data_IF_702663966904
#
_entry.id   IF_702663966904
#
_cell.length_a   1.000
_cell.length_b   1.000
_cell.length_c   1.000
_cell.angle_alpha   90.00
_cell.angle_beta   90.00
_cell.angle_gamma   90.00
#
_symmetry.space_group_name_H-M   'P 1'
#
loop_
_entity.id
_entity.type
_entity.pdbx_description
1 polymer ?
#
# COMPACT_ATOMS: atom_id res chain seq x y z
N UNK A 1 2.86 -35.19 7.81
CA UNK A 1 3.24 -35.32 6.39
C UNK A 1 2.96 -34.23 6.26
N UNK A 2 1.75 -33.31 6.15
CA UNK A 2 2.04 -32.06 5.90
C UNK A 2 2.33 -31.09 7.00
N UNK A 3 1.96 -30.94 7.88
CA UNK A 3 2.09 -30.16 9.17
C UNK A 3 4.02 -30.43 9.77
N UNK A 4 4.63 -31.87 9.13
CA UNK A 4 6.02 -31.76 9.62
C UNK A 4 6.57 -31.18 8.23
N UNK A 5 6.01 -30.62 6.69
CA UNK A 5 6.94 -30.44 5.97
C UNK A 5 7.46 -30.93 4.73
N UNK A 6 7.19 -32.84 5.22
CA UNK A 6 7.51 -33.55 3.98
C UNK A 6 6.80 -33.61 2.74
N UNK A 7 5.34 -32.53 2.42
CA UNK A 7 4.75 -32.66 1.59
C UNK A 7 4.20 -31.64 1.16
N UNK A 8 4.60 -30.70 0.07
CA UNK A 8 2.97 -29.40 -0.19
C UNK A 8 1.70 -29.87 -0.03
N UNK A 9 1.59 -29.14 0.51
CA UNK A 9 -0.09 -28.44 0.77
C UNK A 9 -0.67 -28.34 -0.07
N UNK A 10 -1.63 -28.87 -0.84
CA UNK A 10 -2.46 -29.19 -2.36
C UNK A 10 -3.25 -27.80 -1.96
N UNK A 11 -3.54 -26.80 -2.77
CA UNK A 11 -4.38 -25.82 -2.74
C UNK A 11 -5.73 -25.98 -2.15
N UNK A 12 -6.90 -26.65 -2.45
CA UNK A 12 -7.75 -27.19 -2.31
C UNK A 12 -8.21 -27.25 -1.02
N UNK A 13 -6.58 -28.46 -0.30
CA UNK A 13 -6.69 -28.48 0.92
C UNK A 13 -6.59 -27.44 1.79
N UNK A 14 -5.64 -26.74 1.48
CA UNK A 14 -5.49 -25.17 2.22
C UNK A 14 -6.47 -24.36 2.18
N UNK A 15 -7.59 -24.27 1.14
CA UNK A 15 -7.81 -23.21 1.12
C UNK A 15 -9.57 -23.63 2.25
N UNK A 16 -9.74 -24.53 2.45
CA UNK A 16 -10.42 -25.22 3.48
C UNK A 16 -9.89 -24.69 4.34
N UNK A 17 -8.87 -25.23 5.23
CA UNK A 17 -8.54 -25.14 6.04
C UNK A 17 -8.23 -23.86 6.85
N UNK A 18 -7.85 -22.77 5.47
CA UNK A 18 -8.17 -21.09 5.67
C UNK A 18 -9.74 -20.90 6.09
N UNK A 19 -10.43 -21.42 5.20
CA UNK A 19 -11.75 -20.62 5.92
C UNK A 19 -12.19 -21.15 6.94
N UNK A 20 -11.71 -22.01 8.16
CA UNK A 20 -11.99 -22.50 9.11
C UNK A 20 -11.08 -21.50 10.08
N UNK A 21 -9.86 -21.12 9.67
CA UNK A 21 -8.95 -20.42 10.57
C UNK A 21 -9.30 -18.96 10.11
N UNK A 22 -10.31 -18.46 8.90
CA UNK A 22 -10.85 -17.25 9.13
C UNK A 22 -9.40 -16.43 8.30
N UNK A 23 -8.58 -17.25 7.98
CA UNK A 23 -7.34 -16.83 7.02
C UNK A 23 -8.02 -16.68 5.63
N UNK A 24 -6.68 -16.09 4.70
CA UNK A 24 -6.84 -15.35 3.27
C UNK A 24 -6.11 -16.12 2.59
N UNK A 25 -6.11 -17.25 1.79
CA UNK A 25 -5.41 -17.71 0.71
C UNK A 25 -4.23 -16.53 0.40
N UNK A 26 -4.41 -15.62 -0.35
CA UNK A 26 -3.63 -14.27 -0.47
C UNK A 26 -2.63 -14.67 0.26
N UNK A 27 -2.38 -14.18 1.86
CA UNK A 27 -1.35 -14.01 2.66
C UNK A 27 -0.54 -15.49 2.41
N UNK A 28 -0.41 -16.66 1.59
CA UNK A 28 0.99 -17.52 1.74
C UNK A 28 1.28 -17.24 -0.38
N UNK A 29 0.78 -16.47 -0.67
CA UNK A 29 0.96 -15.86 -1.98
C UNK A 29 2.75 -15.23 -2.02
N UNK A 30 3.40 -16.02 -2.64
CA UNK A 30 4.81 -15.66 -2.83
C UNK A 30 5.10 -14.20 -3.32
N UNK A 31 5.12 -13.15 -2.36
CA UNK A 31 5.67 -12.18 -2.85
C UNK A 31 7.02 -11.93 -3.96
N UNK A 32 7.99 -12.57 -3.59
CA UNK A 32 9.23 -12.37 -3.91
C UNK A 32 9.34 -12.87 -5.48
N UNK A 33 8.23 -14.05 -5.66
CA UNK A 33 8.16 -14.34 -7.17
C UNK A 33 7.74 -13.76 -8.16
N UNK A 34 8.40 -13.61 -9.35
CA UNK A 34 7.51 -13.32 -11.00
C UNK A 34 5.92 -12.79 -10.56
N UNK A 35 5.08 -14.17 -9.89
CA UNK A 35 3.66 -13.88 -9.83
C UNK A 35 3.07 -13.11 -8.83
N UNK A 36 3.80 -13.04 -7.47
CA UNK A 36 3.67 -12.63 -6.14
C UNK A 36 4.11 -10.45 -6.75
N UNK A 37 5.39 -10.37 -7.69
CA UNK A 37 5.19 -9.28 -8.06
C UNK A 37 4.31 -8.87 -9.34
N UNK A 38 3.74 -9.38 -10.01
CA UNK A 38 2.54 -9.30 -10.82
C UNK A 38 1.44 -8.35 -10.04
N UNK A 39 0.77 -9.39 -9.37
CA UNK A 39 0.00 -9.42 -8.29
C UNK A 39 -0.02 -8.17 -7.47
N UNK A 40 1.17 -7.61 -6.99
CA UNK A 40 1.85 -6.38 -6.16
C UNK A 40 1.06 -5.52 -6.91
N UNK A 41 1.76 -5.57 -8.07
CA UNK A 41 1.73 -4.54 -9.55
C UNK A 41 -0.14 -4.27 -9.48
N UNK A 42 -0.95 -5.30 -9.94
CA UNK A 42 -2.18 -5.14 -9.98
C UNK A 42 -2.88 -4.76 -9.16
N UNK A 43 -2.78 -4.78 -7.78
CA UNK A 43 -2.98 -4.32 -6.53
C UNK A 43 -2.84 -2.61 -6.39
N UNK A 44 -1.47 -2.14 -6.64
CA UNK A 44 -1.26 -0.97 -7.13
C UNK A 44 -1.50 -0.11 -7.93
N UNK A 45 -2.25 -1.13 -9.02
CA UNK A 45 -2.71 0.06 -10.08
C UNK A 45 -4.46 0.24 -9.54
N UNK A 46 -5.21 -0.94 -9.46
CA UNK A 46 -6.58 -0.86 -8.58
C UNK A 46 -6.83 -0.05 -7.43
N UNK A 47 -5.78 0.11 -6.99
CA UNK A 47 -5.62 1.14 -5.58
C UNK A 47 -5.46 2.74 -6.25
N UNK A 48 -4.82 2.71 -7.51
CA UNK A 48 -4.80 3.99 -8.32
C UNK A 48 -5.97 4.33 -8.58
N UNK A 49 -6.57 3.20 -9.23
CA UNK A 49 -7.95 3.33 -9.93
C UNK A 49 -9.01 3.63 -9.01
N UNK A 50 -8.94 3.28 -7.38
CA UNK A 50 -10.02 3.64 -6.96
C UNK A 50 -9.67 5.22 -6.37
N UNK A 51 -8.85 5.85 -6.76
CA UNK A 51 -9.09 7.07 -6.32
C UNK A 51 -9.80 8.03 -7.20
N UNK A 52 -10.03 9.46 -6.26
CA UNK A 52 -10.99 10.15 -7.15
C UNK A 52 -10.67 10.72 -8.93
N UNK A 53 -11.31 10.79 -9.80
CA UNK A 53 -10.62 11.53 -10.95
C UNK A 53 -9.16 12.51 -11.09
N UNK A 54 -10.25 13.28 -10.05
CA UNK A 54 -9.14 14.45 -9.86
C UNK A 54 -7.53 14.64 -9.37
N UNK A 55 -7.42 13.11 -8.57
CA UNK A 55 -6.62 12.94 -8.24
C UNK A 55 -5.69 12.22 -8.61
N UNK A 56 -6.19 11.58 -9.53
CA UNK A 56 -5.69 10.82 -10.56
C UNK A 56 -4.85 11.60 -11.55
N UNK A 57 -5.88 12.74 -12.31
CA UNK A 57 -5.09 13.43 -13.04
C UNK A 57 -4.20 14.77 -12.30
N UNK A 58 -4.30 15.14 -11.23
CA UNK A 58 -3.22 15.76 -10.54
C UNK A 58 -1.97 15.04 -10.53
N UNK A 59 -1.94 13.23 -10.23
CA UNK A 59 -0.41 12.68 -9.83
C UNK A 59 -0.02 12.11 -11.14
N UNK A 60 -1.09 12.14 -12.13
CA UNK A 60 -0.20 11.84 -13.39
C UNK A 60 0.55 12.92 -14.40
N UNK A 61 0.70 14.25 -13.61
CA UNK A 61 1.49 15.00 -14.18
C UNK A 61 3.07 15.86 -13.68
N UNK A 62 3.65 15.28 -14.87
CA UNK A 62 5.72 15.04 -13.93
C UNK A 62 5.38 16.20 -13.23
N UNK A 63 4.92 17.94 -13.58
CA UNK A 63 4.73 19.00 -13.10
C UNK A 63 4.63 19.04 -11.40
N UNK A 64 3.98 18.44 -11.07
CA UNK A 64 3.09 18.12 -9.73
C UNK A 64 3.80 17.34 -8.56
N UNK A 65 5.08 16.64 -9.06
CA UNK A 65 6.04 15.39 -8.74
C UNK A 65 6.48 16.47 -7.09
N UNK A 66 6.92 17.70 -7.07
CA UNK A 66 7.25 18.68 -6.10
C UNK A 66 5.98 18.65 -4.69
N UNK A 67 4.71 18.54 -5.14
CA UNK A 67 4.08 18.59 -4.33
C UNK A 67 3.60 17.20 -3.85
N UNK A 68 3.97 16.02 -4.30
CA UNK A 68 3.54 14.69 -4.05
C UNK A 68 4.85 14.56 -3.08
N UNK A 69 6.13 14.82 -3.57
CA UNK A 69 7.45 14.90 -2.24
C UNK A 69 6.87 15.52 -1.49
N UNK A 70 6.60 16.76 -1.23
CA UNK A 70 5.93 17.60 -0.10
C UNK A 70 4.92 17.05 1.16
N UNK A 71 3.99 16.54 0.17
CA UNK A 71 2.70 15.90 0.58
C UNK A 71 3.40 14.59 1.64
N UNK A 72 4.40 14.17 0.91
CA UNK A 72 5.19 12.96 1.12
C UNK A 72 6.05 13.09 2.63
N UNK A 73 6.42 14.04 2.53
CA UNK A 73 7.69 14.65 3.94
C UNK A 73 6.76 14.95 4.54
N UNK A 74 5.60 15.44 4.49
CA UNK A 74 4.60 15.97 5.64
C UNK A 74 4.24 14.94 6.31
N UNK A 75 4.05 14.12 5.93
CA UNK A 75 2.87 12.41 6.14
C UNK A 75 3.67 11.94 7.29
N UNK A 76 5.42 11.60 7.39
CA UNK A 76 6.56 11.65 8.27
C UNK A 76 6.28 12.40 9.48
N UNK A 77 5.29 13.27 9.37
CA UNK A 77 5.70 14.49 10.73
C UNK A 77 4.74 14.03 12.29
N UNK A 78 5.48 14.63 12.94
CA UNK A 78 4.41 14.48 14.32
C UNK A 78 3.50 15.68 14.25
N UNK A 79 2.63 15.51 14.82
CA UNK A 79 1.50 16.75 14.77
C UNK A 79 2.29 17.56 15.13
N UNK A 80 2.72 17.93 16.44
CA UNK A 80 3.57 18.71 16.92
C UNK A 80 3.70 19.61 16.11
N UNK A 81 5.39 19.05 15.14
CA UNK A 81 5.87 19.10 14.16
C UNK A 81 4.76 20.11 12.80
N UNK A 82 3.87 19.47 12.82
CA UNK A 82 3.21 20.04 11.64
C UNK A 82 2.67 21.36 12.23
N UNK A 83 2.35 21.46 12.72
CA UNK A 83 1.50 22.73 13.92
C UNK A 83 2.85 23.62 13.92
N UNK A 84 3.81 23.37 14.50
CA UNK A 84 4.78 24.67 14.42
C UNK A 84 5.48 24.95 12.99
N UNK A 85 5.59 24.16 12.01
CA UNK A 85 5.61 24.36 10.37
C UNK A 85 4.12 25.24 10.07
N UNK A 86 2.83 25.36 10.45
CA UNK A 86 1.81 26.26 10.55
C UNK A 86 1.55 27.19 10.99
N UNK A 87 2.52 27.26 12.19
CA UNK A 87 2.69 28.44 13.15
C UNK A 87 3.62 29.43 12.46
N UNK A 88 4.64 28.70 12.07
CA UNK A 88 5.89 30.09 11.30
C UNK A 88 5.23 30.07 9.58
N UNK A 89 4.84 29.21 9.27
CA UNK A 89 3.97 30.18 7.87
C UNK A 89 3.08 31.62 8.40
N UNK A 90 2.32 31.53 9.27
CA UNK A 90 1.45 32.47 9.92
C UNK A 90 1.96 33.72 10.39
N UNK A 91 3.36 33.58 11.22
CA UNK A 91 4.00 34.66 11.73
C UNK A 91 4.92 35.40 10.30
N UNK A 92 4.52 34.82 9.11
CA UNK A 92 5.86 35.25 7.95
C UNK A 92 4.03 35.71 7.33
N UNK A 93 3.26 35.69 7.40
CA UNK A 93 2.26 36.26 6.59
C UNK A 93 1.18 37.79 7.19
N UNK A 94 1.63 37.23 8.28
CA UNK A 94 1.11 38.56 9.41
C UNK A 94 2.02 39.58 9.68
#
# INVERSE_FOLDING_TARGET
AYELGERPIPVPELEVLLSVLEGNIEDFFDRSGPIGLWMMRQNAIMDFLDLPPELQEFVRQPVNRPYLELARNLSDFSAEKLRSVAEGILDITF
#
